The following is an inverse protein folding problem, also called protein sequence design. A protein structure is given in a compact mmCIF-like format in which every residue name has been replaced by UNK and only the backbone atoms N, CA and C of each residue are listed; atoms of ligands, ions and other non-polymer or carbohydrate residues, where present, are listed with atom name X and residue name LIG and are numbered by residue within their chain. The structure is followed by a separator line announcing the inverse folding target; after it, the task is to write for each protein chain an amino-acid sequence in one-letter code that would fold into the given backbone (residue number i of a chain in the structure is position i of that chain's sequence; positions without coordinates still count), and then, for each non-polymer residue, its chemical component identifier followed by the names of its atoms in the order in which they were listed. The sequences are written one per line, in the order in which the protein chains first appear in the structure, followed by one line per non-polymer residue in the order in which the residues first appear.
data_IF_359475653986
#
_entry.id   IF_359475653986
#
_cell.length_a   1.000
_cell.length_b   1.000
_cell.length_c   1.000
_cell.angle_alpha   90.00
_cell.angle_beta   90.00
_cell.angle_gamma   90.00
#
_symmetry.space_group_name_H-M   'P 1'
#
loop_
_entity.id
_entity.type
_entity.pdbx_description
1 polymer ?
#
# COMPACT_ATOMS: atom_id res chain seq x y z
N UNK A 1 -23.18 -0.05 -28.24
CA UNK A 1 -23.36 -0.51 -28.78
C UNK A 1 -22.55 -1.44 -29.39
N UNK A 2 -22.60 -2.96 -28.54
CA UNK A 2 -21.89 -4.00 -28.67
C UNK A 2 -21.46 -4.84 -29.98
N UNK A 3 -20.67 -4.42 -31.05
CA UNK A 3 -20.65 -5.74 -32.24
C UNK A 3 -19.68 -6.93 -31.99
N UNK A 4 -20.42 -8.10 -31.42
CA UNK A 4 -19.40 -9.34 -31.36
C UNK A 4 -18.73 -9.68 -32.38
N UNK A 5 -17.58 -9.95 -33.11
CA UNK A 5 -16.81 -10.09 -34.26
C UNK A 5 -16.18 -11.44 -33.54
N UNK A 6 -16.59 -12.30 -34.71
CA UNK A 6 -15.42 -13.31 -34.74
C UNK A 6 -14.17 -13.26 -35.68
N UNK A 7 -12.70 -13.36 -35.30
CA UNK A 7 -11.18 -13.08 -35.82
C UNK A 7 -11.09 -14.76 -35.73
N UNK A 8 -10.93 -15.71 -36.96
CA UNK A 8 -10.32 -16.60 -36.88
C UNK A 8 -8.98 -16.94 -37.37
N UNK A 9 -8.03 -17.65 -36.68
CA UNK A 9 -6.51 -17.31 -36.98
C UNK A 9 -6.15 -18.95 -37.21
N UNK A 10 -5.76 -19.41 -38.42
CA UNK A 10 -4.77 -20.33 -38.71
C UNK A 10 -4.40 -20.82 -38.04
N UNK A 11 -4.97 -22.26 -37.01
CA UNK A 11 -3.82 -23.18 -36.91
C UNK A 11 -4.56 -23.65 -35.49
N UNK A 12 -5.23 -23.12 -34.71
CA UNK A 12 -5.97 -23.07 -33.62
C UNK A 12 -7.20 -22.31 -33.55
N UNK A 13 -8.23 -23.22 -33.46
CA UNK A 13 -10.29 -22.90 -33.29
C UNK A 13 -10.16 -22.52 -31.40
N UNK A 14 -9.98 -20.73 -31.51
CA UNK A 14 -10.42 -19.92 -30.48
C UNK A 14 -11.25 -19.28 -30.78
N UNK A 15 -12.45 -19.47 -29.72
CA UNK A 15 -13.63 -18.01 -29.93
C UNK A 15 -13.06 -16.82 -29.62
N UNK A 16 -13.27 -15.48 -30.10
CA UNK A 16 -12.55 -14.45 -29.82
C UNK A 16 -13.35 -13.87 -29.69
N UNK A 17 -13.69 -12.64 -28.96
CA UNK A 17 -14.66 -11.71 -28.80
C UNK A 17 -13.87 -10.24 -28.52
N UNK A 18 -14.32 -9.07 -28.68
CA UNK A 18 -13.85 -7.79 -28.17
C UNK A 18 -14.79 -6.84 -28.25
N UNK A 19 -14.80 -6.35 -27.08
CA UNK A 19 -15.85 -4.75 -27.10
C UNK A 19 -15.44 -3.87 -26.34
N UNK A 20 -15.70 -2.34 -26.96
CA UNK A 20 -14.70 -1.43 -26.52
C UNK A 20 -15.37 -1.13 -25.53
N UNK A 21 -14.91 -0.46 -24.46
CA UNK A 21 -15.36 -0.14 -23.07
C UNK A 21 -14.57 1.89 -23.18
N UNK A 22 -15.66 2.47 -22.94
CA UNK A 22 -15.31 3.80 -22.80
C UNK A 22 -15.45 4.03 -21.32
N UNK A 23 -14.28 4.06 -20.48
CA UNK A 23 -14.27 5.00 -18.78
C UNK A 23 -14.81 6.37 -18.87
N UNK A 24 -15.47 6.66 -18.47
CA UNK A 24 -15.89 8.40 -18.14
C UNK A 24 -15.88 8.29 -17.18
N UNK A 25 -14.84 10.15 -16.28
CA UNK A 25 -15.07 10.21 -14.69
C UNK A 25 -13.91 9.48 -14.11
N UNK A 26 -13.01 8.57 -14.20
CA UNK A 26 -12.24 7.95 -13.40
C UNK A 26 -11.37 8.73 -12.31
N UNK A 27 -11.53 8.44 -11.43
CA UNK A 27 -11.13 9.49 -10.53
C UNK A 27 -9.43 9.38 -10.41
N UNK A 28 -9.05 10.72 -10.26
CA UNK A 28 -7.45 10.65 -10.32
C UNK A 28 -7.11 10.75 -8.94
N UNK A 29 -6.21 9.92 -8.79
CA UNK A 29 -5.31 9.34 -7.38
C UNK A 29 -4.11 10.32 -7.09
N UNK A 30 -3.96 10.39 -5.80
CA UNK A 30 -3.22 11.52 -5.96
C UNK A 30 -1.71 10.95 -6.24
N UNK A 31 -1.53 10.12 -6.00
CA UNK A 31 0.08 8.88 -6.02
C UNK A 31 0.11 9.54 -7.62
N UNK A 32 -0.72 9.27 -8.44
CA UNK A 32 -0.39 9.65 -10.13
C UNK A 32 0.10 10.66 -10.52
N UNK A 33 -0.51 11.73 -9.64
CA UNK A 33 0.34 13.22 -9.64
C UNK A 33 1.01 13.45 -8.54
N UNK A 34 1.53 12.49 -7.95
CA UNK A 34 2.54 12.33 -6.61
C UNK A 34 4.09 13.09 -7.51
N UNK A 35 5.02 13.74 -6.77
CA UNK A 35 6.59 13.94 -7.05
C UNK A 35 7.09 12.43 -7.31
N UNK A 36 8.39 12.34 -8.02
CA UNK A 36 9.12 11.60 -7.86
C UNK A 36 9.83 11.23 -7.02
N UNK A 37 9.85 10.51 -6.04
CA UNK A 37 11.07 10.18 -4.85
C UNK A 37 12.66 10.74 -5.38
N UNK A 38 13.24 11.27 -5.35
CA UNK A 38 14.55 11.09 -5.89
C UNK A 38 15.41 10.15 -5.25
N UNK A 39 16.58 9.71 -6.10
CA UNK A 39 17.25 8.82 -5.63
C UNK A 39 19.03 9.41 -5.34
N UNK A 40 18.28 9.52 -3.98
CA UNK A 40 19.31 10.08 -2.98
C UNK A 40 19.08 9.64 -1.76
N UNK A 41 20.29 9.86 -0.58
CA UNK A 41 20.25 9.54 0.65
C UNK A 41 19.47 10.07 1.33
N UNK A 42 19.23 11.55 1.39
CA UNK A 42 18.26 12.09 1.95
C UNK A 42 16.50 11.97 1.41
N UNK A 43 16.68 11.59 0.67
CA UNK A 43 15.37 10.66 0.12
C UNK A 43 14.96 9.47 0.77
N UNK A 44 16.08 8.37 0.78
CA UNK A 44 15.96 7.24 1.63
C UNK A 44 15.56 7.30 3.13
N UNK A 45 16.58 8.19 3.95
CA UNK A 45 16.00 8.72 5.24
C UNK A 45 14.93 9.72 5.31
N UNK A 46 14.12 10.18 4.30
CA UNK A 46 13.19 11.04 4.39
C UNK A 46 11.79 9.51 4.39
N UNK A 47 12.00 8.89 3.57
CA UNK A 47 11.36 7.67 3.95
C UNK A 47 11.34 6.50 5.06
N UNK A 48 12.63 6.55 5.46
CA UNK A 48 12.53 5.34 6.55
C UNK A 48 12.16 6.31 7.72
N UNK A 49 12.29 7.62 8.08
CA UNK A 49 11.35 8.44 9.02
C UNK A 49 10.04 8.31 8.89
N UNK A 50 8.79 8.07 7.54
CA UNK A 50 7.61 7.82 7.32
C UNK A 50 7.70 6.42 8.32
N UNK A 51 8.27 6.03 8.26
CA UNK A 51 8.24 4.26 8.55
C UNK A 51 8.24 4.18 9.94
N UNK A 52 9.38 4.71 10.61
CA UNK A 52 9.19 5.11 11.89
C UNK A 52 8.30 5.53 12.65
N UNK A 53 8.14 7.01 11.86
CA UNK A 53 6.49 7.47 12.68
C UNK A 53 5.25 6.13 13.09
N UNK A 54 5.35 5.58 11.78
CA UNK A 54 3.96 4.46 11.85
C UNK A 54 4.67 3.74 12.90
N UNK A 55 6.01 3.00 12.79
CA UNK A 55 6.35 1.76 13.80
C UNK A 55 5.91 2.02 15.21
N UNK A 56 6.28 3.69 15.75
CA UNK A 56 5.90 4.22 17.00
C UNK A 56 4.72 4.31 17.13
N UNK A 57 3.19 4.88 16.28
CA UNK A 57 2.32 4.61 15.99
C UNK A 57 1.69 3.09 16.78
N UNK A 58 2.29 2.48 16.04
CA UNK A 58 1.86 0.73 15.90
C UNK A 58 2.75 0.37 17.47
N UNK A 59 3.26 0.68 17.78
CA UNK A 59 3.85 0.38 18.83
C UNK A 59 3.47 0.93 20.01
N UNK A 60 2.76 1.86 20.14
CA UNK A 60 1.90 2.95 20.90
C UNK A 60 0.67 2.24 21.43
N UNK A 61 0.05 1.41 19.65
CA UNK A 61 -0.97 0.83 19.47
C UNK A 61 -2.38 2.17 19.56
N UNK A 62 -1.81 3.47 18.82
CA UNK A 62 -2.81 4.60 18.98
C UNK A 62 -3.90 4.18 17.54
N UNK A 63 -4.79 3.53 17.59
CA UNK A 63 -5.62 3.19 16.71
C UNK A 63 -6.28 4.98 15.73
N UNK A 64 -5.94 5.62 16.44
CA UNK A 64 -6.66 6.57 15.91
C UNK A 64 -5.59 7.63 15.13
N UNK A 65 -4.30 7.50 15.47
CA UNK A 65 -3.11 7.86 15.01
C UNK A 65 -3.09 7.27 13.53
N UNK A 66 -3.14 5.62 14.05
CA UNK A 66 -2.78 4.77 12.73
C UNK A 66 -3.71 5.24 11.20
N UNK A 67 -4.94 5.31 11.91
CA UNK A 67 -6.18 5.71 10.88
C UNK A 67 -5.78 7.11 10.55
N UNK A 68 -5.44 8.06 11.04
CA UNK A 68 -5.23 9.47 10.59
C UNK A 68 -3.97 9.34 9.69
N UNK A 69 -2.90 8.58 9.66
CA UNK A 69 -1.52 8.63 9.33
C UNK A 69 -1.86 7.82 8.10
N UNK A 70 -3.34 6.48 7.76
CA UNK A 70 -3.54 6.03 6.63
C UNK A 70 -4.58 6.79 6.07
N UNK A 71 -5.11 8.13 6.59
CA UNK A 71 -6.56 8.59 5.58
C UNK A 71 -6.48 8.45 4.15
N UNK A 72 -5.55 9.47 3.88
CA UNK A 72 -5.53 9.10 2.15
C UNK A 72 -5.75 7.96 1.42
N UNK A 73 -4.84 7.12 1.78
CA UNK A 73 -4.97 5.62 1.33
C UNK A 73 -6.68 4.87 1.74
N UNK A 74 -7.00 5.18 2.62
CA UNK A 74 -8.44 4.50 3.31
C UNK A 74 -9.51 5.38 2.59
N UNK A 75 -9.33 6.67 2.60
CA UNK A 75 -10.21 7.42 1.52
C UNK A 75 -10.05 6.75 -0.61
N UNK A 76 -8.93 6.96 -0.42
CA UNK A 76 -8.82 6.14 -2.01
C UNK A 76 -9.17 5.21 -2.43
N UNK A 77 -9.60 4.17 -1.38
CA UNK A 77 -9.61 2.36 -1.47
C UNK A 77 -11.30 2.64 -1.25
N UNK A 78 -11.93 3.26 -0.31
CA UNK A 78 -13.18 3.54 0.22
C UNK A 78 -13.97 4.30 -1.15
N UNK A 79 -13.87 4.90 -2.25
CA UNK A 79 -14.00 5.37 -3.45
C UNK A 79 -13.70 4.31 -4.49
N UNK A 80 -12.89 3.79 -4.29
CA UNK A 80 -12.60 2.73 -5.17
C UNK A 80 -13.12 1.06 -5.43
N UNK A 81 -13.96 0.71 -3.99
CA UNK A 81 -14.32 -0.31 -3.90
C UNK A 81 -16.57 0.07 -3.29
N UNK A 82 -16.46 0.89 -3.79
CA UNK A 82 -17.56 1.43 -2.98
C UNK A 82 -18.33 1.08 -1.33
N UNK A 83 -17.22 1.48 -0.54
CA UNK A 83 -17.30 1.16 0.95
C UNK A 83 -16.53 2.44 1.66
N UNK A 84 -16.26 2.66 3.06
CA UNK A 84 -16.12 3.62 4.34
C UNK A 84 -14.83 2.99 4.08
N UNK A 85 -14.04 5.11 4.33
CA UNK A 85 -12.64 4.84 5.32
C UNK A 85 -12.84 3.62 6.75
N UNK A 86 -13.27 3.59 7.49
CA UNK A 86 -13.52 2.66 8.62
C UNK A 86 -14.00 1.39 8.42
N UNK A 87 -14.60 0.73 6.89
CA UNK A 87 -14.61 -0.52 7.14
C UNK A 87 -13.50 -0.73 6.41
N UNK A 88 -12.34 -0.11 5.67
CA UNK A 88 -11.38 -0.74 4.96
C UNK A 88 -10.03 -0.32 5.90
N UNK A 89 -9.85 0.42 7.01
CA UNK A 89 -9.61 0.51 8.07
C UNK A 89 -9.48 -0.80 9.44
N UNK A 90 -10.65 -1.37 9.36
CA UNK A 90 -11.42 -2.18 10.27
C UNK A 90 -10.60 -3.73 9.28
N UNK A 91 -10.22 -3.64 8.47
CA UNK A 91 -10.22 -4.92 7.39
C UNK A 91 -8.73 -5.29 7.91
N UNK A 92 -8.08 -4.48 8.19
CA UNK A 92 -6.41 -4.73 8.71
C UNK A 92 -6.85 -5.52 10.03
N UNK A 93 -7.55 -5.28 10.50
CA UNK A 93 -7.45 -6.07 11.91
C UNK A 93 -6.45 -5.59 13.08
N UNK A 94 -6.03 -4.26 13.17
CA UNK A 94 -5.03 -3.27 14.05
C UNK A 94 -5.44 -3.61 15.26
N UNK A 95 -7.28 -3.43 15.45
CA UNK A 95 -7.82 -3.20 16.67
C UNK A 95 -7.64 -4.84 17.69
N UNK A 96 -7.97 -5.75 16.73
CA UNK A 96 -7.73 -7.49 17.09
C UNK A 96 -6.80 -7.11 17.38
N UNK A 97 -5.60 -7.28 16.87
CA UNK A 97 -4.20 -8.03 16.71
C UNK A 97 -3.81 -7.31 18.71
N UNK A 98 -4.34 -5.61 18.39
CA UNK A 98 -3.29 -4.99 19.50
C UNK A 98 -3.94 -5.38 21.16
N UNK A 99 -5.31 -5.84 20.70
CA UNK A 99 -6.26 -6.39 21.96
C UNK A 99 -5.48 -7.76 22.10
N UNK A 100 -4.98 -8.48 21.31
CA UNK A 100 -4.43 -9.62 21.94
C UNK A 100 -2.90 -9.57 22.02
N UNK A 101 -2.66 -8.67 21.91
CA UNK A 101 -1.47 -7.94 22.31
C UNK A 101 0.07 -8.25 21.78
N UNK A 102 -0.34 -8.65 20.14
CA UNK A 102 1.02 -8.11 19.22
C UNK A 102 1.57 -6.64 19.36
N UNK A 103 2.74 -6.75 19.11
CA UNK A 103 3.17 -5.72 19.07
C UNK A 103 4.36 -5.46 18.15
N UNK A 104 5.18 -4.23 17.50
CA UNK A 104 5.60 -3.83 16.58
C UNK A 104 7.19 -3.89 16.58
N UNK A 105 7.82 -4.79 15.80
CA UNK A 105 9.12 -5.57 15.87
C UNK A 105 10.16 -4.31 15.62
N UNK A 106 11.00 -3.84 16.17
CA UNK A 106 11.85 -2.89 15.97
C UNK A 106 12.43 -3.08 14.53
N UNK A 107 12.53 -2.10 13.38
CA UNK A 107 13.03 -1.88 12.38
C UNK A 107 14.53 -2.23 12.63
N UNK A 108 15.02 -3.23 11.74
CA UNK A 108 15.97 -3.68 11.41
C UNK A 108 16.25 -3.42 9.88
N UNK A 109 16.92 -2.13 9.51
CA UNK A 109 16.66 -1.18 7.95
C UNK A 109 17.59 -2.55 7.23
N UNK A 110 18.60 -3.05 8.06
CA UNK A 110 19.64 -3.97 6.97
C UNK A 110 19.11 -4.96 6.08
N UNK A 111 18.03 -5.42 6.50
CA UNK A 111 16.98 -6.31 6.15
C UNK A 111 16.16 -5.49 4.90
N UNK A 112 16.56 -4.41 4.28
CA UNK A 112 15.27 -3.73 3.22
C UNK A 112 15.66 -2.64 2.33
N UNK A 113 15.59 -3.14 1.18
CA UNK A 113 15.75 -2.26 0.23
C UNK A 113 14.45 -1.05 0.04
N UNK A 114 14.99 0.12 -0.65
CA UNK A 114 13.78 0.66 -0.84
C UNK A 114 13.68 0.56 -2.24
N UNK A 115 12.32 0.23 -3.07
CA UNK A 115 11.76 0.53 -4.10
C UNK A 115 10.78 0.83 -4.49
N UNK A 116 11.16 1.05 -5.89
CA UNK A 116 10.48 2.49 -6.49
C UNK A 116 9.52 1.20 -7.64
N UNK A 117 8.62 2.60 -7.93
CA UNK A 117 7.08 2.29 -8.88
C UNK A 117 6.62 3.10 -9.03
N UNK A 118 5.52 3.19 -10.50
CA UNK A 118 5.44 4.34 -11.18
C UNK A 118 6.09 5.13 -11.17
N UNK A 119 7.56 5.18 -11.96
CA UNK A 119 8.32 6.42 -12.23
C UNK A 119 8.99 6.66 -11.46
N UNK A 120 8.87 5.79 -9.79
CA UNK A 120 9.24 6.54 -8.25
C UNK A 120 8.56 7.37 -7.62
N UNK A 121 7.09 7.86 -8.56
CA UNK A 121 5.61 7.88 -7.63
C UNK A 121 5.16 7.14 -6.12
N UNK A 122 5.43 6.22 -6.32
CA UNK A 122 4.93 4.90 -5.74
C UNK A 122 6.71 4.11 -4.70
N UNK A 123 6.61 3.87 -3.70
CA UNK A 123 7.28 3.61 -2.99
C UNK A 123 7.36 2.71 -1.98
N UNK A 124 7.96 2.08 -1.45
CA UNK A 124 8.47 1.46 -0.37
C UNK A 124 9.68 0.64 -0.04
N UNK A 125 9.70 -0.04 1.63
CA UNK A 125 10.73 -0.43 1.42
C UNK A 125 10.24 -1.90 1.79
N UNK A 126 10.86 -2.62 1.36
CA UNK A 126 10.31 -4.39 1.20
C UNK A 126 12.14 -5.45 1.46
N UNK A 127 11.54 -6.75 1.97
CA UNK A 127 12.78 -7.54 1.57
C UNK A 127 13.04 -8.20 0.17
N UNK A 128 14.30 -8.82 0.31
CA UNK A 128 14.22 -9.56 -0.95
C UNK A 128 12.87 -10.81 -1.09
N UNK A 129 12.71 -10.59 -2.81
CA UNK A 129 11.66 -11.56 -3.30
C UNK A 129 10.52 -11.88 -2.37
N UNK A 130 10.11 -10.53 -1.20
CA UNK A 130 8.65 -10.54 -0.62
C UNK A 130 8.62 -9.14 -0.67
N UNK A 131 7.00 -8.99 -0.87
CA UNK A 131 6.66 -7.22 -0.36
C UNK A 131 6.65 -7.03 1.32
N UNK A 132 6.62 -7.80 1.64
CA UNK A 132 7.04 -7.62 3.49
C UNK A 132 7.31 -6.61 3.44
N UNK A 133 6.97 -5.26 4.49
CA UNK A 133 7.72 -3.64 5.36
C UNK A 133 7.93 -4.18 5.89
N UNK A 134 9.05 -3.30 6.51
CA UNK A 134 9.78 -2.82 8.14
C UNK A 134 8.33 -2.64 9.10
N UNK A 135 7.39 -2.51 8.58
CA UNK A 135 6.28 -2.39 9.98
C UNK A 135 5.68 -3.90 10.43
N UNK A 136 6.55 -5.26 10.49
CA UNK A 136 6.33 -6.44 11.37
C UNK A 136 5.06 -5.76 12.81
N UNK A 137 4.48 -6.88 12.88
CA UNK A 137 3.78 -6.94 14.55
C UNK A 137 4.01 -8.63 14.73
N UNK A 138 4.41 -9.02 15.75
CA UNK A 138 4.29 -10.31 15.96
C UNK A 138 3.80 -10.36 17.72
N UNK A 139 2.98 -11.04 17.51
CA UNK A 139 2.30 -12.04 18.88
C UNK A 139 3.37 -12.27 20.08
N UNK A 140 3.67 -11.39 21.12
CA UNK A 140 4.45 -11.31 22.00
C UNK A 140 4.55 -12.92 22.60
N UNK A 141 3.62 -13.88 22.79
CA UNK A 141 3.78 -15.25 23.11
C UNK A 141 4.06 -16.32 21.69
N UNK A 142 3.78 -16.18 20.59
CA UNK A 142 4.40 -16.47 19.22
C UNK A 142 4.49 -15.64 18.26
N UNK A 143 6.28 -15.88 18.17
CA UNK A 143 6.35 -15.13 16.94
C UNK A 143 6.18 -15.78 15.66
N UNK A 144 5.80 -16.80 15.58
CA UNK A 144 5.30 -17.79 14.35
C UNK A 144 4.10 -16.99 13.28
N UNK A 145 3.17 -16.18 14.22
CA UNK A 145 2.03 -15.79 13.72
C UNK A 145 2.13 -14.27 13.42
N UNK A 146 3.47 -13.83 12.79
CA UNK A 146 3.68 -12.24 12.69
C UNK A 146 2.85 -11.71 11.64
N UNK A 147 1.84 -10.54 11.46
CA UNK A 147 1.80 -10.09 10.55
C UNK A 147 2.46 -8.29 9.96
N UNK A 148 2.46 -8.33 9.00
CA UNK A 148 3.53 -7.10 8.38
C UNK A 148 1.98 -6.20 7.67
N UNK A 149 2.13 -5.17 7.62
CA UNK A 149 1.54 -3.98 7.25
C UNK A 149 2.59 -3.12 6.37
N UNK A 150 2.06 -3.62 5.05
CA UNK A 150 2.99 -3.00 3.66
C UNK A 150 2.40 -1.88 2.67
N UNK A 151 1.79 -0.49 3.40
CA UNK A 151 1.82 0.46 2.59
C UNK A 151 2.68 1.09 1.17
N UNK A 152 2.42 1.13 0.22
CA UNK A 152 2.74 2.24 -0.29
C UNK A 152 3.15 3.50 0.10
N UNK A 153 4.26 4.34 0.00
CA UNK A 153 4.07 5.44 -0.27
C UNK A 153 4.30 6.21 -1.53
N UNK A 154 4.03 7.74 -1.40
CA UNK A 154 4.23 8.67 -2.46
C UNK A 154 4.83 9.66 -1.73
N UNK A 155 5.37 10.76 -2.68
CA UNK A 155 5.81 12.48 -2.25
C UNK A 155 5.15 13.09 -2.59
N UNK A 156 4.49 13.39 -1.69
CA UNK A 156 2.86 14.59 -1.85
C UNK A 156 3.49 15.69 -0.90
N UNK A 157 3.29 17.31 -1.81
CA UNK A 157 3.65 18.50 -0.88
C UNK A 157 4.96 18.30 -0.08
N UNK A 158 5.92 17.49 -0.45
CA UNK A 158 7.18 17.19 -0.21
C UNK A 158 7.25 16.37 0.86
N UNK A 159 6.03 16.00 1.41
CA UNK A 159 5.78 14.93 2.44
C UNK A 159 5.56 13.55 2.14
N UNK A 160 5.90 12.66 2.72
CA UNK A 160 6.37 11.03 2.57
C UNK A 160 4.80 10.57 2.97
N UNK A 161 3.57 10.09 2.52
CA UNK A 161 2.50 10.15 3.16
C UNK A 161 1.96 8.61 2.74
N UNK A 162 1.32 7.83 2.66
CA UNK A 162 0.77 6.13 2.64
C UNK A 162 -0.23 6.71 1.90
N UNK A 163 -0.29 5.83 0.80
CA UNK A 163 -0.98 5.56 -0.86
C UNK A 163 -1.40 4.85 -0.46
N UNK A 164 -2.59 3.92 -1.70
CA UNK A 164 -3.10 3.33 -2.52
C UNK A 164 -2.21 2.29 -3.46
#
# INVERSE_FOLDING_TARGET
SSRITTKEYPDEFYYHTERTVTLNDLPVWAWTTATPLPETATSTELVKKAYEDIWQIMKNKDLAALQSAAKLMLYEHAQANDSTEQNYFDSYGFKQDFDNGYQAVPINWSKYKLVRYMDGRLFRFEVDKSNNSPLLMEDKNNSENGFTFSPYFSLINGKVVISR
#
